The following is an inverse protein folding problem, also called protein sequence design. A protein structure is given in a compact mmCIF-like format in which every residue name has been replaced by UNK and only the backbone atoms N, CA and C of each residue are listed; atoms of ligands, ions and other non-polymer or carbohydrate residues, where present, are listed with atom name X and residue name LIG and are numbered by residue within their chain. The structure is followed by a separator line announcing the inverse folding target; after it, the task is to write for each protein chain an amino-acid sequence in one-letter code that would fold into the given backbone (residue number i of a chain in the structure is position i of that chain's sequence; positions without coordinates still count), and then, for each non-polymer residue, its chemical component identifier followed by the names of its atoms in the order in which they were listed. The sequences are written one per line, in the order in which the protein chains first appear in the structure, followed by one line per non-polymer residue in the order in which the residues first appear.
data_IF_665985156838
#
_entry.id   IF_665985156838
#
_cell.length_a   1.000
_cell.length_b   1.000
_cell.length_c   1.000
_cell.angle_alpha   90.00
_cell.angle_beta   90.00
_cell.angle_gamma   90.00
#
_symmetry.space_group_name_H-M   'P 1'
#
loop_
_entity.id
_entity.type
_entity.pdbx_description
1 polymer ?
#
# COMPACT_ATOMS: atom_id res chain seq x y z
N UNK A 1 4.09 40.77 39.89
CA UNK A 1 4.03 40.21 38.08
C UNK A 1 2.48 38.69 38.47
N UNK A 2 1.84 39.12 38.45
CA UNK A 2 0.05 38.18 38.55
C UNK A 2 0.67 37.01 37.54
N UNK A 3 0.65 35.67 37.86
CA UNK A 3 1.35 34.80 37.02
C UNK A 3 -0.29 34.13 36.86
N UNK A 4 -0.21 34.34 34.99
CA UNK A 4 -1.51 34.07 33.98
C UNK A 4 -0.90 33.02 33.58
N UNK A 5 -1.18 31.78 34.95
CA UNK A 5 -1.11 30.27 34.26
C UNK A 5 -2.15 29.65 33.92
N UNK A 6 -3.38 30.38 33.63
CA UNK A 6 -4.32 29.07 33.09
C UNK A 6 -4.39 29.85 31.80
N UNK A 7 -4.11 30.79 31.06
CA UNK A 7 -4.80 30.95 29.91
C UNK A 7 -3.74 30.53 28.88
N UNK A 8 -2.57 30.73 28.96
CA UNK A 8 -1.14 29.88 28.47
C UNK A 8 -1.26 28.53 27.82
N UNK A 9 -1.77 28.00 29.45
CA UNK A 9 -2.33 26.15 29.31
C UNK A 9 -3.20 25.92 28.34
N UNK A 10 -4.50 26.73 28.14
CA UNK A 10 -5.41 26.41 27.46
C UNK A 10 -5.10 26.57 25.85
N UNK A 11 -4.23 27.82 25.79
CA UNK A 11 -3.85 28.17 24.48
C UNK A 11 -2.80 26.57 23.79
N UNK A 12 -1.86 26.11 24.71
CA UNK A 12 -1.07 25.12 24.68
C UNK A 12 -2.25 23.95 24.05
N UNK A 13 -2.86 23.42 25.12
CA UNK A 13 -3.75 22.32 25.05
C UNK A 13 -4.86 22.56 23.45
N UNK A 14 -4.93 23.62 22.80
CA UNK A 14 -5.56 23.61 21.84
C UNK A 14 -4.64 23.58 20.84
N UNK A 15 -3.42 24.48 20.33
CA UNK A 15 -2.23 23.52 19.49
C UNK A 15 -1.90 22.81 19.16
N UNK A 16 -1.84 22.26 20.22
CA UNK A 16 -1.91 20.42 20.71
C UNK A 16 -2.91 19.70 20.27
N UNK A 17 -4.10 19.77 20.25
CA UNK A 17 -5.27 19.07 19.95
C UNK A 17 -5.31 19.21 18.66
N UNK A 18 -4.96 20.15 17.44
CA UNK A 18 -5.43 21.11 16.15
C UNK A 18 -3.67 20.07 15.70
N UNK A 19 -2.58 20.53 16.15
CA UNK A 19 -1.67 19.47 15.36
C UNK A 19 -1.77 18.09 15.48
N UNK A 20 -2.34 17.52 16.21
CA UNK A 20 -2.41 16.00 16.46
C UNK A 20 -3.74 15.73 15.23
N UNK A 21 -4.58 16.02 14.92
CA UNK A 21 -5.71 16.32 14.38
C UNK A 21 -5.00 16.54 12.75
N UNK A 22 -4.30 17.10 12.63
CA UNK A 22 -3.41 17.40 11.24
C UNK A 22 -2.79 16.33 11.16
N UNK A 23 -2.09 16.13 11.71
CA UNK A 23 -1.00 14.71 11.67
C UNK A 23 -1.98 13.51 11.48
N UNK A 24 -3.08 13.17 12.15
CA UNK A 24 -3.76 11.85 12.20
C UNK A 24 -4.71 12.06 10.66
N UNK A 25 -4.94 13.66 10.12
CA UNK A 25 -5.12 13.33 8.07
C UNK A 25 -3.89 13.19 7.65
N UNK A 26 -3.04 13.61 8.03
CA UNK A 26 -1.69 12.86 7.08
C UNK A 26 -1.59 12.22 6.79
N UNK A 27 -1.20 11.17 8.00
CA UNK A 27 -1.35 9.68 8.50
C UNK A 27 -2.56 8.67 7.13
N UNK A 28 -3.85 9.42 8.03
CA UNK A 28 -4.86 8.54 7.30
C UNK A 28 -4.77 8.67 5.52
N UNK A 29 -4.08 9.79 4.86
CA UNK A 29 -4.14 9.78 3.38
C UNK A 29 -2.56 9.05 3.31
N UNK A 30 -1.78 8.83 4.03
CA UNK A 30 -0.55 8.07 3.88
C UNK A 30 -1.15 6.64 3.42
N UNK A 31 -2.20 6.16 4.53
CA UNK A 31 -1.94 5.18 4.64
C UNK A 31 -3.16 4.85 3.47
N UNK A 32 -4.11 5.25 2.92
CA UNK A 32 -4.88 4.94 1.61
C UNK A 32 -3.51 5.04 0.62
N UNK A 33 -2.22 6.21 0.51
CA UNK A 33 -2.04 6.02 -0.54
C UNK A 33 -1.22 4.94 -0.24
N UNK A 34 -0.58 4.26 0.43
CA UNK A 34 -0.02 3.07 0.49
C UNK A 34 -0.49 1.66 0.17
N UNK A 35 -1.44 1.91 0.25
CA UNK A 35 -2.75 0.80 0.25
C UNK A 35 -2.25 0.93 -1.50
N UNK A 36 -3.05 1.41 -2.36
CA UNK A 36 -3.20 1.31 -3.41
C UNK A 36 -1.67 1.34 -4.41
N UNK A 37 -0.69 1.78 -3.33
CA UNK A 37 0.94 1.85 -4.13
C UNK A 37 1.17 0.17 -3.86
N UNK A 38 1.17 -0.30 -2.47
CA UNK A 38 1.20 -1.92 -2.77
C UNK A 38 0.54 -2.82 -3.69
N UNK A 39 -0.81 -2.43 -3.70
CA UNK A 39 -1.74 -2.96 -5.35
C UNK A 39 -0.99 -3.00 -6.08
N UNK A 40 -0.64 -1.83 -6.50
CA UNK A 40 -0.05 -1.91 -7.47
C UNK A 40 1.57 -2.28 -8.25
N UNK A 41 2.15 -2.32 -7.19
CA UNK A 41 3.52 -3.37 -7.07
C UNK A 41 3.26 -4.25 -6.94
N UNK A 42 2.98 -5.03 -6.44
CA UNK A 42 2.58 -6.17 -6.58
C UNK A 42 1.52 -7.11 -8.07
N UNK A 43 1.27 -6.20 -8.48
CA UNK A 43 0.33 -6.72 -9.37
C UNK A 43 1.26 -7.18 -10.86
N UNK A 44 0.61 -8.03 -11.18
CA UNK A 44 1.45 -8.89 -12.37
C UNK A 44 1.17 -8.12 -13.89
N UNK A 45 0.37 -7.29 -13.94
CA UNK A 45 -0.10 -6.49 -15.18
C UNK A 45 0.93 -4.80 -14.66
N UNK A 46 1.32 -4.48 -13.55
CA UNK A 46 2.28 -3.80 -13.24
C UNK A 46 3.78 -4.06 -13.36
N UNK A 47 4.07 -5.13 -13.79
CA UNK A 47 5.19 -5.82 -13.94
C UNK A 47 5.20 -6.15 -15.29
N UNK A 48 4.10 -5.67 -16.33
CA UNK A 48 4.00 -6.52 -17.95
C UNK A 48 3.69 -7.36 -18.01
N UNK A 49 3.56 -8.37 -16.48
CA UNK A 49 2.83 -9.44 -17.16
C UNK A 49 1.17 -9.95 -17.06
N UNK A 50 0.97 -11.12 -17.45
CA UNK A 50 -0.45 -11.75 -17.56
C UNK A 50 -0.03 -13.12 -16.95
N UNK A 51 -1.19 -12.60 -15.32
CA UNK A 51 -1.78 -14.23 -14.50
C UNK A 51 -2.19 -14.96 -15.83
N UNK A 52 -1.43 -16.58 -16.00
CA UNK A 52 -2.31 -17.68 -16.72
C UNK A 52 -2.03 -18.80 -15.42
N UNK A 53 -3.59 -19.51 -16.11
CA UNK A 53 -3.85 -20.40 -15.34
C UNK A 53 -2.88 -21.47 -16.08
N UNK A 54 -1.77 -21.99 -15.49
CA UNK A 54 -1.07 -23.38 -16.20
C UNK A 54 -1.12 -24.47 -15.27
N UNK A 55 -1.61 -25.85 -15.39
CA UNK A 55 -1.38 -27.01 -14.76
C UNK A 55 0.26 -26.91 -14.77
N UNK A 56 0.61 -27.06 -13.61
CA UNK A 56 2.17 -26.53 -12.99
C UNK A 56 2.29 -25.14 -12.92
N UNK A 57 2.10 -24.29 -12.97
CA UNK A 57 2.60 -22.90 -12.71
C UNK A 57 3.68 -22.80 -13.41
N UNK A 58 3.75 -23.17 -14.98
CA UNK A 58 4.39 -22.69 -16.01
C UNK A 58 4.23 -21.96 -16.99
N UNK A 59 5.12 -20.81 -17.12
CA UNK A 59 4.67 -20.14 -18.42
C UNK A 59 4.48 -20.89 -20.00
N UNK A 60 3.68 -20.51 -21.13
CA UNK A 60 4.35 -20.89 -22.30
C UNK A 60 5.63 -20.33 -22.61
N UNK A 61 5.89 -21.34 -23.39
CA UNK A 61 7.41 -21.30 -24.15
C UNK A 61 7.82 -19.48 -25.05
N UNK A 62 8.64 -19.28 -24.03
CA UNK A 62 9.55 -17.27 -24.04
C UNK A 62 8.82 -17.01 -23.34
N UNK A 63 8.10 -17.30 -22.35
CA UNK A 63 8.04 -16.17 -21.26
C UNK A 63 8.30 -16.54 -19.84
N UNK A 64 8.85 -15.60 -19.03
CA UNK A 64 9.71 -15.71 -17.75
C UNK A 64 8.81 -15.97 -16.61
N UNK A 65 8.21 -16.61 -15.69
CA UNK A 65 7.72 -16.88 -14.22
C UNK A 65 8.19 -16.14 -13.48
N UNK A 66 7.27 -15.26 -12.80
CA UNK A 66 7.51 -13.78 -11.91
C UNK A 66 6.31 -14.71 -10.20
N UNK A 67 7.43 -14.85 -9.31
CA UNK A 67 6.98 -15.47 -8.26
C UNK A 67 6.55 -13.98 -7.48
N UNK A 68 5.46 -14.14 -6.22
CA UNK A 68 5.20 -12.87 -5.53
C UNK A 68 4.16 -11.78 -5.95
N UNK A 69 3.59 -12.09 -6.86
CA UNK A 69 2.22 -10.95 -7.74
C UNK A 69 0.99 -11.35 -7.06
N UNK A 70 -0.27 -11.24 -7.33
CA UNK A 70 -1.25 -10.93 -7.20
C UNK A 70 -1.92 -11.79 -7.83
N UNK A 71 -1.52 -12.40 -8.40
CA UNK A 71 -2.11 -13.73 -9.39
C UNK A 71 -2.60 -14.52 -8.03
N UNK A 72 -3.81 -14.50 -7.85
CA UNK A 72 -4.47 -15.88 -6.96
C UNK A 72 -4.10 -16.70 -6.97
N UNK A 73 -3.49 -17.29 -6.47
CA UNK A 73 -3.12 -19.02 -6.71
C UNK A 73 -4.01 -19.95 -6.06
N UNK A 74 -5.58 -20.07 -6.74
CA UNK A 74 -6.86 -20.69 -6.27
C UNK A 74 -6.15 -22.39 -6.30
N UNK A 75 -7.14 -23.16 -6.68
CA UNK A 75 -6.97 -24.85 -6.81
C UNK A 75 -6.05 -25.11 -8.43
N UNK A 76 -5.82 -24.20 -9.01
CA UNK A 76 -5.05 -24.28 -10.57
C UNK A 76 -3.37 -23.40 -9.40
N UNK A 77 -2.46 -23.72 -10.13
CA UNK A 77 -1.84 -22.98 -10.33
C UNK A 77 -1.59 -21.80 -10.74
N UNK A 78 -1.42 -20.50 -10.55
CA UNK A 78 -1.64 -19.19 -11.37
C UNK A 78 -0.01 -18.94 -11.26
N UNK A 79 0.46 -18.47 -12.63
CA UNK A 79 1.94 -17.68 -12.64
C UNK A 79 2.13 -16.45 -13.33
N UNK A 80 2.64 -15.56 -12.97
CA UNK A 80 2.46 -14.02 -13.60
C UNK A 80 3.44 -14.48 -14.92
N UNK A 81 3.54 -14.37 -16.12
CA UNK A 81 4.19 -14.55 -16.97
C UNK A 81 4.55 -13.37 -17.84
N UNK A 82 5.63 -12.95 -17.66
CA UNK A 82 5.75 -11.87 -18.45
C UNK A 82 6.98 -12.51 -19.95
N UNK A 83 6.70 -11.45 -21.12
CA UNK A 83 7.21 -11.93 -21.98
C UNK A 83 8.60 -11.62 -22.04
N UNK A 84 9.67 -12.36 -22.28
CA UNK A 84 10.94 -12.41 -22.05
C UNK A 84 11.59 -11.80 -23.33
#
# INVERSE_FOLDING_TARGET
MKAVKGELSLQIIIIAVLLLIVLAVLLAIFISSNRNFVENVKSCTAKGGTCVTTVGGTCPDGQGSVIGTDCKVGTTAVACCIPT
#
